data_IF_234579783280
#
_entry.id   IF_234579783280
#
_cell.length_a   1.000
_cell.length_b   1.000
_cell.length_c   1.000
_cell.angle_alpha   90.00
_cell.angle_beta   90.00
_cell.angle_gamma   90.00
#
_symmetry.space_group_name_H-M   'P 1'
#
loop_
_entity.id
_entity.type
_entity.pdbx_description
1 polymer ?
#
# COMPACT_ATOMS: atom_id res chain seq x y z
N UNK A 1 -59.37 -6.60 15.17
CA UNK A 1 -58.17 -7.32 15.62
C UNK A 1 -56.97 -7.28 14.70
N UNK A 2 -56.02 -6.72 14.55
CA UNK A 2 -55.12 -6.58 13.79
C UNK A 2 -53.52 -7.11 14.29
N UNK A 3 -53.31 -7.81 13.37
CA UNK A 3 -51.97 -8.48 13.97
C UNK A 3 -50.91 -7.56 14.48
N UNK A 4 -50.67 -7.96 15.24
CA UNK A 4 -48.78 -7.22 15.25
C UNK A 4 -48.06 -7.72 15.10
N UNK A 5 -46.69 -7.20 13.84
CA UNK A 5 -45.87 -7.56 13.19
C UNK A 5 -44.81 -7.18 13.92
N UNK A 6 -44.27 -8.16 14.70
CA UNK A 6 -42.75 -8.22 15.60
C UNK A 6 -41.35 -8.02 14.26
N UNK A 7 -41.57 -6.92 14.49
CA UNK A 7 -40.14 -6.00 13.71
C UNK A 7 -38.95 -7.16 14.46
N UNK A 8 -38.12 -8.01 13.89
CA UNK A 8 -37.02 -8.63 14.14
C UNK A 8 -35.79 -7.86 14.13
N UNK A 9 -35.30 -7.60 15.50
CA UNK A 9 -34.05 -6.43 15.88
C UNK A 9 -33.12 -7.27 14.90
N UNK A 10 -32.29 -7.19 13.54
CA UNK A 10 -31.03 -7.53 13.47
C UNK A 10 -30.14 -6.70 14.24
N UNK A 11 -29.42 -7.32 15.48
CA UNK A 11 -28.36 -6.87 16.73
C UNK A 11 -27.40 -7.54 15.90
N UNK A 12 -26.51 -7.00 14.51
CA UNK A 12 -25.35 -7.08 14.30
C UNK A 12 -24.22 -7.37 16.11
N UNK A 13 -24.10 -8.79 16.00
CA UNK A 13 -23.07 -8.30 17.28
C UNK A 13 -21.55 -7.89 16.95
N UNK A 14 -21.44 -6.86 17.43
CA UNK A 14 -20.34 -6.33 17.62
C UNK A 14 -19.20 -7.03 18.62
N UNK A 15 -18.73 -7.50 18.44
CA UNK A 15 -17.46 -8.45 18.47
C UNK A 15 -16.84 -7.90 19.20
N UNK A 16 -17.00 -6.96 20.71
CA UNK A 16 -15.72 -6.74 21.24
C UNK A 16 -14.45 -7.51 21.66
N UNK A 17 -13.34 -7.41 20.79
CA UNK A 17 -12.25 -7.92 20.87
C UNK A 17 -11.56 -7.55 22.00
N UNK A 18 -11.41 -7.79 22.80
CA UNK A 18 -10.86 -7.99 24.91
C UNK A 18 -9.42 -8.41 24.30
N UNK A 19 -8.56 -7.37 24.13
CA UNK A 19 -7.07 -7.72 23.69
C UNK A 19 -7.06 -6.90 22.52
N UNK A 20 -5.71 -6.32 22.15
CA UNK A 20 -5.00 -5.24 20.77
C UNK A 20 -5.31 -6.33 19.50
N UNK A 21 -5.81 -6.01 18.17
CA UNK A 21 -6.09 -6.72 17.26
C UNK A 21 -4.45 -6.45 16.91
N UNK A 22 -3.74 -8.13 16.14
CA UNK A 22 -2.86 -8.15 15.92
C UNK A 22 -2.36 -8.14 14.40
N UNK A 23 -2.26 -7.09 13.98
CA UNK A 23 -1.79 -6.44 12.91
C UNK A 23 -0.40 -7.44 12.22
N UNK A 24 -0.52 -7.83 10.80
CA UNK A 24 0.56 -8.27 10.30
C UNK A 24 1.08 -7.60 8.97
N UNK A 25 2.03 -7.14 8.89
CA UNK A 25 2.31 -6.20 7.21
C UNK A 25 3.32 -7.68 6.51
N UNK A 26 2.69 -7.76 5.55
CA UNK A 26 3.10 -8.43 4.87
C UNK A 26 4.20 -7.91 3.40
N UNK A 27 4.95 -7.28 4.00
CA UNK A 27 6.18 -6.55 2.91
C UNK A 27 7.63 -6.03 3.53
N UNK A 28 8.42 -5.98 3.39
CA UNK A 28 9.70 -5.64 3.53
C UNK A 28 10.48 -4.36 3.81
N UNK A 29 9.14 -3.22 2.91
CA UNK A 29 9.27 -2.07 2.89
C UNK A 29 9.21 -1.17 4.15
N UNK A 30 10.37 -0.10 4.63
CA UNK A 30 10.19 0.41 5.62
C UNK A 30 9.55 1.07 5.82
N UNK A 31 9.21 1.73 4.76
CA UNK A 31 8.54 3.20 4.53
C UNK A 31 7.06 2.75 4.91
N UNK A 32 6.40 1.38 4.10
CA UNK A 32 5.37 1.25 5.06
C UNK A 32 5.11 0.89 6.14
N UNK A 33 6.34 0.40 6.75
CA UNK A 33 6.06 0.57 8.25
C UNK A 33 5.59 1.57 8.59
N UNK A 34 6.50 2.34 8.55
CA UNK A 34 6.80 4.06 9.15
C UNK A 34 5.52 4.73 8.74
N UNK A 35 4.86 4.45 7.83
CA UNK A 35 3.76 4.80 7.87
C UNK A 35 2.31 4.61 8.39
N UNK A 36 2.49 3.44 8.71
CA UNK A 36 1.74 2.35 10.00
C UNK A 36 1.68 2.82 10.87
N UNK A 37 3.31 3.04 11.57
CA UNK A 37 3.47 3.26 12.79
C UNK A 37 3.16 4.96 13.05
N UNK A 38 3.24 5.85 12.32
CA UNK A 38 2.83 7.05 12.48
C UNK A 38 1.19 7.38 12.58
N UNK A 39 0.72 6.44 11.67
CA UNK A 39 -0.89 6.34 11.84
C UNK A 39 -1.57 5.67 13.43
N UNK A 40 -0.13 5.05 14.16
CA UNK A 40 -0.80 4.52 15.33
C UNK A 40 -1.16 2.95 15.36
N UNK A 41 -0.37 2.26 13.93
CA UNK A 41 -0.63 1.07 14.09
C UNK A 41 1.10 0.48 14.10
N UNK A 42 1.83 -0.57 15.32
CA UNK A 42 2.75 -1.22 14.96
C UNK A 42 2.13 -2.54 14.55
N UNK A 43 2.70 -3.03 13.27
CA UNK A 43 2.31 -4.64 12.57
C UNK A 43 4.06 -4.99 13.19
N UNK A 44 3.57 -6.54 13.02
CA UNK A 44 4.41 -7.46 13.13
C UNK A 44 4.98 -7.57 11.63
N UNK A 45 6.16 -7.61 11.27
CA UNK A 45 6.75 -7.45 9.66
C UNK A 45 7.25 -8.90 9.10
N UNK A 46 6.14 -9.49 8.45
CA UNK A 46 6.58 -10.79 8.07
C UNK A 46 6.73 -10.65 6.25
N UNK A 47 7.78 -10.79 5.63
CA UNK A 47 8.42 -11.02 4.73
C UNK A 47 7.57 -12.14 3.59
N UNK A 48 6.58 -11.61 2.87
CA UNK A 48 5.66 -12.84 1.91
C UNK A 48 6.90 -13.97 1.26
N UNK A 49 7.73 -13.26 0.48
CA UNK A 49 8.49 -14.37 -0.47
C UNK A 49 8.00 -14.23 -1.68
N UNK A 50 6.87 -13.99 -2.10
CA UNK A 50 6.16 -13.99 -3.50
C UNK A 50 7.41 -13.45 -4.17
N UNK A 51 6.87 -14.40 -5.41
CA UNK A 51 7.69 -14.19 -6.61
C UNK A 51 6.96 -13.11 -7.51
N UNK A 52 7.16 -12.22 -7.94
CA UNK A 52 6.55 -10.98 -8.37
C UNK A 52 6.18 -11.21 -9.76
N UNK A 53 7.25 -11.39 -10.60
CA UNK A 53 7.77 -12.15 -12.27
C UNK A 53 6.77 -12.77 -12.21
N UNK A 54 6.02 -14.04 -11.10
CA UNK A 54 5.07 -14.90 -11.46
C UNK A 54 4.06 -14.24 -12.18
N UNK A 55 3.51 -13.23 -11.71
CA UNK A 55 2.35 -12.24 -12.31
C UNK A 55 2.42 -11.49 -13.47
N UNK A 56 1.10 -11.08 -13.73
CA UNK A 56 0.63 -10.27 -14.88
C UNK A 56 -0.92 -10.09 -14.59
N UNK A 57 -1.45 -8.74 -15.42
CA UNK A 57 -2.65 -8.60 -15.04
C UNK A 57 -2.65 -7.37 -16.15
N UNK A 58 -3.80 -7.23 -16.69
CA UNK A 58 -4.18 -5.92 -18.08
C UNK A 58 -3.79 -4.59 -17.39
N UNK A 59 -3.72 -3.95 -16.67
CA UNK A 59 -3.49 -2.75 -16.48
C UNK A 59 -2.39 -2.49 -14.97
N UNK A 60 -1.84 -1.72 -14.87
CA UNK A 60 -0.63 -1.33 -13.75
C UNK A 60 -1.50 -1.73 -12.36
N UNK A 61 -2.92 -0.98 -12.33
CA UNK A 61 -3.67 -0.95 -10.94
C UNK A 61 -4.00 -2.21 -10.58
N UNK A 62 -4.66 -3.25 -11.69
CA UNK A 62 -4.73 -4.68 -11.66
C UNK A 62 -3.25 -5.28 -10.99
N UNK A 63 -2.56 -5.13 -11.50
CA UNK A 63 -0.89 -5.74 -11.52
C UNK A 63 -0.70 -5.63 -9.94
N UNK A 64 -0.71 -4.41 -9.10
CA UNK A 64 -0.71 -3.88 -7.71
C UNK A 64 -1.54 -4.68 -6.87
N UNK A 65 -2.77 -4.91 -7.48
CA UNK A 65 -4.21 -5.28 -6.76
C UNK A 65 -3.65 -7.14 -6.91
N UNK A 66 -3.19 -7.77 -7.85
CA UNK A 66 -2.93 -8.83 -7.45
C UNK A 66 -2.11 -9.38 -6.93
N UNK A 67 -0.38 -8.64 -6.91
CA UNK A 67 0.63 -9.01 -6.02
C UNK A 67 0.51 -8.55 -4.49
N UNK A 68 -0.76 -7.70 -4.14
CA UNK A 68 -1.02 -6.89 -2.69
C UNK A 68 -1.70 -8.11 -2.18
N UNK A 69 -2.91 -8.62 -3.33
CA UNK A 69 -3.14 -10.42 -2.45
C UNK A 69 -2.81 -11.30 -2.44
N UNK A 70 -1.64 -11.64 -3.66
CA UNK A 70 -0.93 -12.63 -3.10
C UNK A 70 -0.11 -12.64 -2.26
N UNK A 71 0.72 -11.44 -1.58
CA UNK A 71 1.59 -10.90 -0.65
C UNK A 71 0.68 -11.48 0.60
N UNK A 72 -0.73 -10.76 0.80
CA UNK A 72 -1.59 -11.12 2.09
C UNK A 72 -1.83 -12.76 2.47
N UNK A 73 -2.28 -13.10 1.44
CA UNK A 73 -2.12 -14.85 1.25
C UNK A 73 -1.19 -15.44 1.74
N UNK A 74 -0.12 -15.51 0.59
CA UNK A 74 1.06 -16.14 1.46
C UNK A 74 1.40 -15.80 3.09
N UNK A 75 1.24 -14.85 3.63
CA UNK A 75 1.87 -14.25 4.87
C UNK A 75 0.61 -14.95 5.50
N UNK A 76 -0.71 -15.13 5.40
CA UNK A 76 -2.26 -15.37 5.82
C UNK A 76 -2.28 -16.70 6.16
N UNK A 77 -1.82 -17.27 5.37
CA UNK A 77 -1.75 -19.15 5.16
C UNK A 77 -0.33 -19.65 6.17
N UNK A 78 0.44 -18.44 7.00
CA UNK A 78 0.92 -18.99 8.09
C UNK A 78 0.91 -19.14 9.34
N UNK A 79 -0.29 -18.49 9.30
CA UNK A 79 -1.24 -17.81 10.47
C UNK A 79 -1.96 -18.57 10.96
N UNK A 80 -2.25 -18.52 12.28
CA UNK A 80 -3.85 -18.63 12.72
C UNK A 80 -4.71 -17.81 12.91
N UNK A 81 -3.75 -16.46 13.21
CA UNK A 81 -5.33 -15.46 13.56
C UNK A 81 -4.42 -13.80 13.24
N UNK A 82 -5.31 -12.99 13.38
CA UNK A 82 -4.18 -11.52 13.01
C UNK A 82 -5.47 -11.11 11.88
N UNK A 83 -5.06 -9.69 11.62
CA UNK A 83 -5.20 -8.80 10.05
C UNK A 83 -3.97 -8.89 9.54
N UNK A 84 -3.70 -9.26 8.46
CA UNK A 84 -2.33 -9.54 7.25
C UNK A 84 -2.82 -8.44 6.38
N UNK A 85 -2.08 -7.09 6.00
CA UNK A 85 -2.15 -6.39 5.35
C UNK A 85 -0.82 -6.50 4.10
N UNK A 86 -1.37 -6.90 3.18
CA UNK A 86 -0.39 -7.08 1.72
C UNK A 86 -0.62 -5.76 0.96
N UNK A 87 0.35 -5.25 0.25
CA UNK A 87 0.71 -3.82 -0.54
C UNK A 87 1.49 -3.92 -1.69
N UNK A 88 1.10 -3.50 -2.84
CA UNK A 88 2.67 -3.60 -3.72
C UNK A 88 2.27 -2.06 -4.80
N UNK A 89 2.87 -1.58 -4.78
CA UNK A 89 3.15 -0.21 -5.16
C UNK A 89 3.84 -0.13 -7.03
N UNK A 90 3.49 0.50 -8.11
CA UNK A 90 4.16 0.76 -9.21
C UNK A 90 3.57 2.23 -9.22
N UNK A 91 4.24 2.91 -10.33
CA UNK A 91 4.24 4.00 -11.04
C UNK A 91 3.48 3.52 -12.66
N UNK A 92 2.99 4.38 -12.62
CA UNK A 92 2.50 3.91 -14.28
C UNK A 92 3.20 4.97 -15.07
N UNK A 93 3.37 5.30 -15.88
CA UNK A 93 3.80 6.40 -17.15
C UNK A 93 3.45 5.94 -18.57
N UNK A 94 2.63 6.72 -18.80
CA UNK A 94 2.53 6.55 -20.50
C UNK A 94 1.62 5.13 -20.92
N UNK A 95 1.37 4.36 -19.34
CA UNK A 95 0.24 3.09 -19.77
C UNK A 95 1.58 1.76 -19.41
N UNK A 96 2.90 2.45 -19.36
CA UNK A 96 3.83 1.31 -18.57
C UNK A 96 4.10 1.53 -17.14
N UNK A 97 3.94 0.16 -16.64
CA UNK A 97 4.66 -0.07 -15.14
C UNK A 97 6.10 -0.25 -14.86
N UNK A 98 6.07 0.51 -13.95
CA UNK A 98 7.19 0.75 -12.94
C UNK A 98 7.29 0.48 -11.65
N UNK A 99 8.27 -0.83 -11.57
CA UNK A 99 8.31 -1.27 -10.27
C UNK A 99 9.65 -0.72 -9.83
N UNK A 100 10.83 -1.15 -8.97
CA UNK A 100 11.51 -0.47 -8.66
C UNK A 100 12.62 -1.05 -10.03
N UNK A 101 13.71 0.27 -9.77
CA UNK A 101 14.79 -0.46 -10.94
C UNK A 101 15.75 -0.62 -10.69
N UNK A 102 16.46 -2.10 -11.51
CA UNK A 102 17.46 -3.23 -11.04
C UNK A 102 18.51 -2.57 -11.45
N UNK A 103 18.72 -1.66 -11.51
CA UNK A 103 20.05 -0.61 -11.43
C UNK A 103 20.38 1.09 -11.65
N UNK A 104 21.97 1.23 -11.49
CA UNK A 104 21.86 3.33 -11.69
C UNK A 104 20.93 3.37 -12.74
N UNK A 105 21.61 2.61 -13.83
CA UNK A 105 21.77 3.00 -15.23
C UNK A 105 20.01 3.42 -15.43
N UNK A 106 19.16 1.88 -15.07
CA UNK A 106 18.16 1.89 -15.51
C UNK A 106 16.96 3.02 -14.67
N UNK A 107 17.14 3.52 -13.00
CA UNK A 107 16.99 4.65 -12.64
C UNK A 107 17.53 5.91 -13.46
N UNK A 108 18.48 6.40 -13.70
CA UNK A 108 18.81 7.26 -14.64
C UNK A 108 18.02 7.89 -15.56
N UNK A 109 17.63 6.81 -16.97
CA UNK A 109 16.86 6.28 -17.90
C UNK A 109 15.21 6.60 -17.55
N UNK A 110 14.76 6.33 -16.34
CA UNK A 110 13.80 6.28 -15.97
C UNK A 110 13.06 8.00 -15.88
N UNK A 111 14.47 8.47 -14.86
CA UNK A 111 13.94 9.84 -14.27
C UNK A 111 14.04 10.83 -15.67
N UNK A 112 15.24 10.59 -16.88
CA UNK A 112 14.86 11.26 -18.01
C UNK A 112 13.68 11.02 -18.96
N UNK A 113 12.73 9.85 -18.74
CA UNK A 113 11.69 9.71 -19.36
C UNK A 113 10.32 10.24 -18.47
N UNK A 114 10.99 10.29 -16.93
CA UNK A 114 10.04 11.19 -16.17
C UNK A 114 9.66 12.74 -16.25
N UNK A 115 11.29 12.99 -16.41
CA UNK A 115 11.30 14.48 -16.10
C UNK A 115 10.14 15.15 -17.17
N UNK A 116 10.00 16.22 -16.58
CA UNK A 116 8.39 17.22 -17.09
C UNK A 116 7.39 16.64 -17.25
N UNK A 117 7.02 15.13 -17.02
CA UNK A 117 6.09 14.13 -17.31
C UNK A 117 4.90 14.06 -15.87
N UNK A 118 3.56 13.51 -16.03
CA UNK A 118 2.55 13.25 -15.03
C UNK A 118 2.61 11.72 -15.38
N UNK A 119 2.58 10.85 -14.21
CA UNK A 119 2.56 9.44 -13.78
C UNK A 119 1.26 9.29 -12.53
N UNK A 120 1.02 8.25 -12.65
CA UNK A 120 0.16 7.68 -11.97
C UNK A 120 1.01 6.79 -11.08
N UNK A 121 0.91 6.89 -9.53
CA UNK A 121 1.52 5.95 -8.72
C UNK A 121 -0.08 5.07 -8.16
N UNK A 122 0.76 3.61 -8.22
CA UNK A 122 -0.30 2.77 -7.91
C UNK A 122 -0.20 2.32 -6.88
N UNK A 123 -1.16 1.83 -5.45
CA UNK A 123 -0.88 1.07 -4.70
C UNK A 123 -2.13 0.08 -4.76
N UNK A 124 -1.69 -1.12 -4.58
CA UNK A 124 -2.85 -2.37 -4.53
C UNK A 124 -2.68 -2.65 -3.11
N UNK A 125 -3.80 -2.89 -2.40
CA UNK A 125 -4.37 -3.06 -0.84
C UNK A 125 -5.03 -4.82 -0.78
N UNK A 126 -4.65 -5.16 -0.04
CA UNK A 126 -5.62 -6.18 0.58
C UNK A 126 -5.44 -6.79 1.90
N UNK A 127 -6.44 -6.71 2.74
CA UNK A 127 -6.23 -7.18 4.01
C UNK A 127 -7.07 -8.37 3.94
N UNK A 128 -6.61 -9.53 4.94
CA UNK A 128 -7.13 -10.59 5.26
C UNK A 128 -6.82 -10.52 6.95
N UNK A 129 -8.63 -11.29 7.32
CA UNK A 129 -8.65 -11.38 8.65
C UNK A 129 -8.84 -12.98 8.84
N UNK A 130 -7.82 -13.56 9.50
CA UNK A 130 -6.95 -14.73 8.95
C UNK A 130 -8.34 -15.40 10.17
N UNK A 131 -8.68 -15.08 11.01
CA UNK A 131 -9.66 -15.94 12.30
C UNK A 131 -11.06 -15.77 11.43
N UNK A 132 -11.23 -15.10 10.47
CA UNK A 132 -12.84 -15.04 9.75
C UNK A 132 -12.74 -15.72 8.21
N UNK A 133 -11.37 -15.67 7.68
CA UNK A 133 -11.30 -15.95 6.45
C UNK A 133 -11.54 -14.75 5.76
N UNK A 134 -12.56 -13.84 6.02
CA UNK A 134 -12.71 -12.58 5.17
C UNK A 134 -11.54 -12.03 4.61
N UNK A 135 -11.58 -11.41 3.57
CA UNK A 135 -10.86 -10.41 2.65
C UNK A 135 -11.37 -9.41 2.01
N UNK A 136 -10.73 -8.12 2.53
CA UNK A 136 -11.15 -7.00 1.30
C UNK A 136 -9.61 -6.48 0.84
N UNK A 137 -10.21 -5.85 -0.35
CA UNK A 137 -8.81 -5.23 -1.47
C UNK A 137 -9.37 -4.16 -2.06
N UNK A 138 -8.55 -3.30 -2.51
CA UNK A 138 -8.84 -1.96 -3.20
C UNK A 138 -7.61 -1.24 -3.84
N UNK A 139 -7.34 -0.34 -4.66
CA UNK A 139 -6.38 0.08 -5.20
C UNK A 139 -6.60 1.73 -5.02
N UNK A 140 -5.53 1.97 -4.35
CA UNK A 140 -5.36 3.72 -4.27
C UNK A 140 -4.68 4.02 -5.73
N UNK A 141 -5.09 5.09 -6.02
CA UNK A 141 -4.22 6.24 -7.17
C UNK A 141 -4.08 7.27 -6.91
N UNK A 142 -2.80 8.22 -7.36
CA UNK A 142 -2.41 9.27 -6.79
C UNK A 142 -1.72 9.59 -7.81
N UNK A 143 -2.00 11.14 -8.89
CA UNK A 143 -1.21 10.95 -9.37
C UNK A 143 0.11 12.43 -8.96
N UNK A 144 1.16 11.78 -9.90
CA UNK A 144 2.33 12.82 -9.93
C UNK A 144 3.08 13.39 -10.49
N UNK A 145 2.81 14.80 -10.48
CA UNK A 145 3.97 15.92 -11.51
C UNK A 145 4.96 15.83 -11.13
N UNK A 146 6.11 15.68 -11.97
CA UNK A 146 7.73 15.12 -12.32
C UNK A 146 8.15 16.39 -12.66
N UNK A 147 9.10 17.27 -11.64
CA UNK A 147 9.34 18.44 -12.41
C UNK A 147 10.74 17.64 -13.35
N UNK A 148 11.53 19.25 -13.45
CA UNK A 148 12.23 19.08 -14.96
C UNK A 148 13.96 19.21 -14.30
N UNK A 149 14.45 17.84 -13.53
CA UNK A 149 15.99 17.78 -13.23
C UNK A 149 16.55 18.03 -14.11
N UNK A 150 17.47 18.66 -13.85
CA UNK A 150 19.29 18.42 -14.97
C UNK A 150 19.58 17.38 -15.14
N UNK A 151 20.58 17.11 -15.94
CA UNK A 151 21.22 15.86 -15.66
C UNK A 151 22.14 15.85 -14.83
N UNK A 152 22.41 16.79 -14.38
CA UNK A 152 23.81 16.84 -13.46
C UNK A 152 22.58 16.31 -12.14
N UNK A 153 21.79 16.85 -11.75
CA UNK A 153 20.93 16.66 -10.42
C UNK A 153 20.29 15.00 -10.93
N UNK A 154 19.94 14.62 -11.53
CA UNK A 154 19.63 13.07 -12.03
C UNK A 154 20.54 12.19 -11.78
N UNK A 155 22.03 12.24 -11.85
CA UNK A 155 22.86 11.89 -11.94
C UNK A 155 23.61 11.53 -10.39
N UNK A 156 23.54 12.59 -9.63
CA UNK A 156 23.61 12.65 -8.47
C UNK A 156 22.62 12.12 -7.08
N UNK A 157 21.30 12.51 -7.95
CA UNK A 157 20.25 11.16 -7.14
C UNK A 157 20.32 10.00 -7.12
N UNK A 158 20.65 9.94 -8.50
CA UNK A 158 20.87 8.25 -8.66
C UNK A 158 22.04 7.91 -7.87
N UNK A 159 22.87 8.48 -7.50
CA UNK A 159 24.30 8.21 -6.92
C UNK A 159 24.22 7.76 -5.65
N UNK A 160 23.40 8.58 -4.49
CA UNK A 160 22.74 8.38 -3.21
C UNK A 160 22.15 6.91 -3.50
N UNK A 161 21.80 6.54 -4.25
CA UNK A 161 21.34 4.87 -4.06
C UNK A 161 19.73 4.81 -3.39
N UNK A 162 19.37 5.83 -3.47
CA UNK A 162 17.74 5.82 -2.63
C UNK A 162 16.73 5.69 -3.91
N UNK A 163 16.54 6.40 -5.41
CA UNK A 163 15.92 5.53 -6.09
C UNK A 163 15.96 4.06 -6.29
N UNK A 164 16.67 3.49 -6.29
CA UNK A 164 16.89 1.97 -6.45
C UNK A 164 16.33 1.11 -5.39
N UNK A 165 15.48 1.54 -4.31
CA UNK A 165 15.07 1.10 -3.55
C UNK A 165 13.22 1.41 -3.61
N UNK A 166 12.78 2.38 -4.54
CA UNK A 166 11.49 2.91 -4.60
C UNK A 166 10.76 2.71 -6.17
N UNK A 167 9.70 2.27 -6.00
CA UNK A 167 8.52 2.09 -7.13
C UNK A 167 9.02 3.38 -7.84
N UNK A 168 9.12 3.47 -8.92
CA UNK A 168 9.13 4.54 -10.35
C UNK A 168 10.33 4.85 -9.92
N UNK A 169 11.26 4.51 -9.11
CA UNK A 169 12.45 5.00 -8.62
C UNK A 169 12.82 6.78 -8.06
N UNK A 170 11.75 7.04 -7.25
CA UNK A 170 11.46 7.99 -7.02
C UNK A 170 10.74 7.91 -5.56
N UNK A 171 11.09 8.74 -4.97
CA UNK A 171 9.77 8.85 -3.05
C UNK A 171 9.57 10.55 -3.09
N UNK A 172 8.53 10.81 -2.74
CA UNK A 172 8.19 12.47 -1.65
C UNK A 172 8.78 12.62 -0.38
N UNK A 173 9.43 11.83 0.23
CA UNK A 173 9.82 11.63 1.74
C UNK A 173 11.24 12.10 1.85
N UNK A 174 12.05 11.77 0.53
CA UNK A 174 13.51 11.58 0.29
C UNK A 174 13.43 12.76 -0.30
N UNK A 175 15.40 12.75 -0.78
CA UNK A 175 16.33 13.18 -2.02
C UNK A 175 15.22 13.54 -3.44
N UNK A 176 14.13 12.59 -3.53
CA UNK A 176 13.26 12.77 -4.95
C UNK A 176 12.54 13.41 -4.75
N UNK A 177 11.70 14.05 -3.02
CA UNK A 177 10.72 15.10 -3.34
C UNK A 177 11.34 16.46 -3.24
N UNK A 178 12.44 17.22 -3.79
CA UNK A 178 13.03 18.14 -4.74
C UNK A 178 12.42 18.12 -5.76
N UNK A 179 12.17 16.58 -6.61
CA UNK A 179 12.09 16.67 -8.38
C UNK A 179 10.59 16.46 -8.51
N UNK A 180 9.48 16.37 -7.23
CA UNK A 180 8.47 16.07 -7.41
C UNK A 180 7.41 17.79 -7.12
N UNK A 181 6.71 18.19 -8.21
CA UNK A 181 6.31 19.36 -8.06
C UNK A 181 4.87 19.22 -7.75
N UNK A 182 4.02 18.46 -7.63
CA UNK A 182 3.15 18.05 -6.87
C UNK A 182 2.12 16.78 -7.33
N UNK A 183 1.39 16.39 -6.15
CA UNK A 183 0.77 15.49 -6.17
C UNK A 183 -0.81 15.62 -6.11
N UNK A 184 -1.84 14.81 -6.74
CA UNK A 184 -3.48 14.89 -6.24
C UNK A 184 -3.60 13.79 -6.30
N UNK A 185 -3.91 13.78 -4.96
CA UNK A 185 -4.34 11.89 -4.10
C UNK A 185 -3.58 12.23 -3.24
N UNK A 186 -3.93 11.01 -1.86
CA UNK A 186 -3.25 10.25 -1.15
C UNK A 186 -1.79 10.18 -0.80
N UNK A 187 -1.03 11.19 -0.31
CA UNK A 187 0.59 11.53 -0.10
C UNK A 187 0.81 10.36 0.51
N UNK A 188 0.02 9.28 1.36
CA UNK A 188 1.07 8.14 1.92
C UNK A 188 0.98 6.68 0.84
N UNK A 189 -0.37 7.19 -0.19
CA UNK A 189 -0.21 6.30 -1.37
C UNK A 189 1.33 6.23 -2.00
N UNK A 190 1.40 7.35 -1.90
CA UNK A 190 3.11 7.81 -2.68
C UNK A 190 4.59 7.18 -2.19
N UNK A 191 3.89 7.24 -0.94
CA UNK A 191 5.01 6.12 -0.20
C UNK A 191 4.87 4.92 -0.40
N UNK A 192 3.70 4.27 -0.51
CA UNK A 192 3.02 2.58 -0.69
C UNK A 192 2.29 2.25 0.02
N UNK A 193 1.55 3.06 0.65
CA UNK A 193 0.48 2.59 1.36
C UNK A 193 -0.58 3.82 1.92
N UNK A 194 -1.78 3.51 1.54
CA UNK A 194 -3.03 4.52 1.47
C UNK A 194 -3.98 4.45 3.32
N UNK A 195 -3.58 4.95 3.69
CA UNK A 195 -3.79 5.22 5.27
C UNK A 195 -5.93 5.38 5.03
N UNK A 196 -6.37 6.16 4.40
CA UNK A 196 -7.44 6.33 3.87
C UNK A 196 -8.61 5.23 3.50
N UNK A 197 -7.27 4.61 2.20
CA UNK A 197 -8.06 3.40 1.94
C UNK A 197 -7.79 2.47 2.73
N UNK A 198 -7.17 1.73 3.51
CA UNK A 198 -6.78 1.17 4.78
C UNK A 198 -7.80 0.58 5.62
N UNK A 199 -8.36 2.42 5.80
CA UNK A 199 -9.77 2.66 7.34
C UNK A 199 -10.80 2.09 6.72
N UNK A 200 -11.53 1.92 5.37
CA UNK A 200 -12.14 1.89 4.57
C UNK A 200 -12.05 -0.10 4.55
N UNK A 201 -10.91 -0.53 4.17
CA UNK A 201 -10.70 -1.99 4.23
C UNK A 201 -10.89 -2.52 5.29
N UNK A 202 -10.41 -2.25 6.47
CA UNK A 202 -10.37 -2.72 7.92
C UNK A 202 -12.40 -2.14 8.35
N UNK A 203 -12.70 -1.13 8.04
CA UNK A 203 -14.48 -0.81 8.56
C UNK A 203 -14.92 -2.03 7.66
N UNK A 204 -14.59 -2.34 6.64
CA UNK A 204 -16.11 -3.62 5.53
C UNK A 204 -15.45 -4.76 6.37
N UNK A 205 -14.37 -4.96 6.86
CA UNK A 205 -13.78 -6.43 7.98
C UNK A 205 -14.96 -6.08 9.22
N UNK A 206 -15.10 -5.24 9.45
CA UNK A 206 -15.89 -4.47 10.94
C UNK A 206 -14.82 -4.41 12.18
N UNK A 207 -13.68 -3.97 11.64
CA UNK A 207 -12.30 -3.28 12.53
C UNK A 207 -12.59 -2.27 12.78
N UNK A 208 -12.50 -1.08 13.91
CA UNK A 208 -12.55 0.09 13.99
C UNK A 208 -11.20 0.72 14.29
N UNK A 209 -11.13 1.60 13.98
CA UNK A 209 -9.21 2.47 14.55
C UNK A 209 -9.32 2.70 15.52
N UNK A 210 -10.49 2.80 16.76
CA UNK A 210 -9.76 2.79 18.17
C UNK A 210 -9.74 0.93 18.68
N UNK A 211 -10.15 0.30 18.02
CA UNK A 211 -9.29 -1.13 18.78
C UNK A 211 -7.67 -1.37 17.99
N UNK A 212 -7.65 -0.65 16.62
CA UNK A 212 -6.25 -0.92 16.23
C UNK A 212 -5.24 -0.08 17.17
N UNK A 213 -5.80 1.55 17.75
CA UNK A 213 -5.16 1.83 18.88
C UNK A 213 -5.14 1.64 19.64
N UNK A 214 -5.59 0.26 20.29
CA UNK A 214 -5.89 -0.30 21.92
C UNK A 214 -4.57 -0.44 22.59
N UNK A 215 -3.64 -0.81 21.46
CA UNK A 215 -2.44 -1.92 21.83
C UNK A 215 -1.01 0.11 22.35
N UNK A 216 -1.93 0.80 22.05
CA UNK A 216 -1.18 1.54 22.38
C UNK A 216 -1.27 2.69 23.49
N UNK A 217 -2.22 2.05 24.04
CA UNK A 217 -2.48 2.37 26.01
C UNK A 217 -1.65 1.81 26.82
#
# INVERSE_FOLDING_TARGET
MAPIVTLGRFLSSVRVRLGGVRVVLASASPARLAVLRAAGVDPEVIVSGVDEDAYSAPSTGELTQVLASAKASAVASRLSSGLVIGCDSMLDLDGQAYGKPASAQEAEARWHQMSGKTGTLFTGHCVIDVTSGRCEAAVAATTVRFGTPTDAEISAYVATGEPLNMAGAFTIEGLGGWFVDSIDGDHNNVIGISVPLLRGLFRDLGVTIPELWAQYR
#
